data_IF_025957926385
#
_entry.id   IF_025957926385
#
_cell.length_a   1.000
_cell.length_b   1.000
_cell.length_c   1.000
_cell.angle_alpha   90.00
_cell.angle_beta   90.00
_cell.angle_gamma   90.00
#
_symmetry.space_group_name_H-M   'P 1'
#
loop_
_entity.id
_entity.type
_entity.pdbx_description
1 polymer ?
#
# COMPACT_ATOMS: atom_id res chain seq x y z
N UNK A 1 31.89 -32.36 11.02
CA UNK A 1 32.49 -32.23 9.99
C UNK A 1 31.45 -30.59 9.53
N UNK A 2 32.06 -29.86 8.59
CA UNK A 2 31.11 -28.95 8.34
C UNK A 2 30.83 -29.46 7.25
N UNK A 3 29.86 -28.77 6.39
CA UNK A 3 28.92 -28.89 5.02
C UNK A 3 28.86 -27.57 4.16
N UNK A 4 28.65 -27.28 2.80
CA UNK A 4 28.45 -26.32 2.54
C UNK A 4 27.25 -26.65 1.83
N UNK A 5 26.16 -25.33 1.41
CA UNK A 5 25.27 -25.68 -0.26
C UNK A 5 25.11 -24.73 -0.20
N UNK A 6 25.26 -25.03 -1.65
CA UNK A 6 25.33 -23.81 -2.93
C UNK A 6 24.21 -23.91 -3.77
N UNK A 7 24.01 -22.34 -4.40
CA UNK A 7 22.91 -22.14 -5.00
C UNK A 7 23.26 -21.35 -6.49
N UNK A 8 22.36 -21.92 -7.13
CA UNK A 8 22.52 -21.17 -8.79
C UNK A 8 20.83 -21.03 -9.38
N UNK A 9 21.13 -19.85 -9.75
CA UNK A 9 19.89 -19.23 -10.87
C UNK A 9 20.13 -19.35 -11.76
N UNK A 10 19.09 -19.22 -12.92
CA UNK A 10 18.74 -19.41 -14.48
C UNK A 10 17.49 -18.63 -14.60
N UNK A 11 18.04 -17.69 -15.79
CA UNK A 11 17.32 -16.73 -16.26
C UNK A 11 16.21 -17.85 -17.59
N UNK A 12 15.05 -18.31 -17.25
CA UNK A 12 14.18 -19.09 -17.41
C UNK A 12 13.63 -18.61 -18.65
N UNK A 13 13.91 -17.99 -19.87
CA UNK A 13 13.81 -16.63 -20.71
C UNK A 13 12.53 -17.93 -21.61
N UNK A 14 12.32 -19.38 -21.62
CA UNK A 14 11.06 -19.63 -22.36
C UNK A 14 9.43 -19.99 -21.35
N UNK A 15 10.37 -19.98 -19.60
CA UNK A 15 9.24 -20.15 -18.80
C UNK A 15 9.17 -21.52 -18.99
N UNK A 16 9.62 -22.64 -18.69
CA UNK A 16 9.63 -23.95 -19.02
C UNK A 16 9.97 -24.56 -17.52
N UNK A 17 10.28 -24.10 -16.62
CA UNK A 17 10.48 -24.25 -15.37
C UNK A 17 12.02 -25.04 -15.22
N UNK A 18 12.56 -25.01 -16.31
CA UNK A 18 14.06 -25.96 -16.14
C UNK A 18 15.34 -25.47 -17.00
N UNK A 19 16.34 -25.46 -16.71
CA UNK A 19 17.55 -24.49 -16.77
C UNK A 19 17.71 -25.38 -18.42
N UNK A 20 17.37 -24.56 -19.50
CA UNK A 20 17.95 -25.07 -21.07
C UNK A 20 19.37 -24.27 -21.64
N UNK A 21 19.72 -25.30 -22.28
CA UNK A 21 21.45 -24.50 -22.97
C UNK A 21 21.06 -23.42 -23.43
N UNK A 22 22.04 -22.14 -22.64
CA UNK A 22 21.99 -20.72 -22.87
C UNK A 22 21.39 -19.82 -22.42
N UNK A 23 20.36 -20.72 -21.78
CA UNK A 23 20.05 -19.68 -20.41
C UNK A 23 20.84 -19.26 -18.98
N UNK A 24 21.62 -18.03 -19.51
CA UNK A 24 22.27 -17.47 -18.12
C UNK A 24 21.54 -17.74 -16.88
N UNK A 25 22.46 -17.08 -16.30
CA UNK A 25 22.50 -16.68 -14.60
C UNK A 25 21.24 -15.54 -14.43
N UNK A 26 20.40 -15.88 -13.57
CA UNK A 26 19.87 -14.75 -12.96
C UNK A 26 19.55 -13.97 -12.37
N UNK A 27 20.75 -12.37 -12.04
CA UNK A 27 20.74 -12.04 -11.21
C UNK A 27 20.13 -11.02 -10.44
N UNK A 28 20.66 -10.16 -9.44
CA UNK A 28 19.78 -9.63 -8.72
C UNK A 28 18.68 -10.13 -7.16
N UNK A 29 18.58 -12.04 -7.81
CA UNK A 29 17.99 -12.89 -6.80
C UNK A 29 18.92 -13.11 -5.09
N UNK A 30 17.45 -12.19 -4.71
CA UNK A 30 17.92 -12.64 -3.31
C UNK A 30 17.45 -14.02 -2.34
N UNK A 31 18.56 -14.75 -1.73
CA UNK A 31 18.48 -15.59 -1.55
C UNK A 31 18.75 -15.84 0.27
N UNK A 32 17.71 -16.03 1.00
CA UNK A 32 17.63 -16.78 2.49
C UNK A 32 17.90 -17.48 2.87
N UNK A 33 18.80 -17.86 3.40
CA UNK A 33 18.92 -18.92 4.42
C UNK A 33 18.36 -19.02 5.80
N UNK A 34 17.97 -20.00 5.54
CA UNK A 34 17.35 -20.09 7.26
C UNK A 34 17.18 -21.65 8.08
N UNK A 35 16.90 -21.55 9.59
CA UNK A 35 17.34 -23.14 9.85
C UNK A 35 16.36 -22.24 11.40
N UNK A 36 15.64 -23.47 11.89
CA UNK A 36 14.93 -23.45 13.27
C UNK A 36 13.98 -22.41 13.18
N UNK A 37 13.74 -22.06 11.72
CA UNK A 37 12.84 -20.89 11.37
C UNK A 37 13.33 -19.15 11.16
N UNK A 38 14.79 -18.94 11.90
CA UNK A 38 15.59 -18.01 11.90
C UNK A 38 16.64 -18.12 10.70
N UNK A 39 16.66 -17.14 9.79
CA UNK A 39 17.82 -16.48 8.92
C UNK A 39 18.77 -16.22 9.56
N UNK A 40 19.77 -16.99 8.99
CA UNK A 40 21.30 -16.98 9.20
C UNK A 40 22.15 -16.37 8.20
N UNK A 41 21.84 -16.33 6.90
CA UNK A 41 22.57 -15.74 6.10
C UNK A 41 21.61 -15.08 4.73
N UNK A 42 21.97 -14.05 4.12
CA UNK A 42 21.41 -13.91 3.28
C UNK A 42 22.32 -13.46 1.82
N UNK A 43 21.92 -13.26 1.07
CA UNK A 43 22.87 -13.81 -0.15
C UNK A 43 22.17 -13.16 -2.17
N UNK A 44 22.89 -11.81 -2.66
CA UNK A 44 22.14 -11.57 -3.68
C UNK A 44 22.62 -11.99 -4.43
N UNK A 45 22.39 -12.74 -5.69
CA UNK A 45 23.33 -13.91 -7.12
C UNK A 45 23.44 -12.38 -8.08
N UNK A 46 24.79 -12.48 -7.86
CA UNK A 46 25.77 -11.23 -9.00
C UNK A 46 25.54 -11.68 -10.20
N UNK A 47 25.64 -10.57 -11.11
CA UNK A 47 25.34 -11.57 -12.61
C UNK A 47 26.77 -12.14 -13.31
N UNK A 48 27.80 -11.74 -11.99
CA UNK A 48 29.44 -12.49 -12.81
C UNK A 48 29.26 -13.94 -12.34
N UNK A 49 28.08 -14.08 -11.09
CA UNK A 49 28.27 -15.26 -10.10
C UNK A 49 27.42 -16.57 -10.84
N UNK A 50 27.78 -16.80 -11.26
CA UNK A 50 27.41 -18.80 -11.52
C UNK A 50 26.58 -18.68 -10.45
N UNK A 51 27.40 -19.39 -9.35
CA UNK A 51 26.90 -20.15 -8.33
C UNK A 51 27.48 -19.20 -6.94
N UNK A 52 26.45 -19.54 -5.70
CA UNK A 52 27.24 -18.13 -4.20
C UNK A 52 27.11 -20.27 -3.33
N UNK A 53 27.84 -20.38 -2.70
CA UNK A 53 27.95 -20.98 -1.69
C UNK A 53 28.08 -20.58 -0.38
N UNK A 54 26.80 -21.14 0.66
CA UNK A 54 27.20 -21.08 1.79
C UNK A 54 28.42 -21.89 2.79
N UNK A 55 29.14 -21.86 3.01
CA UNK A 55 30.27 -22.89 3.42
C UNK A 55 30.34 -23.08 5.06
N UNK A 56 30.52 -23.98 5.66
CA UNK A 56 31.05 -23.88 6.93
C UNK A 56 29.75 -24.30 8.02
N UNK A 57 28.82 -24.82 7.32
CA UNK A 57 27.73 -25.13 7.75
C UNK A 57 27.41 -26.43 8.67
N UNK A 58 26.82 -26.72 9.91
CA UNK A 58 26.60 -27.76 10.83
C UNK A 58 26.09 -28.46 9.72
N UNK A 59 25.94 -29.65 10.55
CA UNK A 59 24.69 -30.87 9.97
C UNK A 59 23.19 -30.17 10.62
N UNK A 60 22.45 -30.07 9.67
CA UNK A 60 21.18 -29.93 10.23
C UNK A 60 19.96 -29.76 9.24
N UNK A 61 19.35 -29.39 9.30
CA UNK A 61 17.78 -28.94 8.45
C UNK A 61 18.18 -27.55 8.13
N UNK A 62 17.89 -27.18 6.60
CA UNK A 62 18.14 -25.90 6.45
C UNK A 62 17.08 -25.77 5.09
N UNK A 63 16.60 -24.22 5.07
CA UNK A 63 15.58 -23.80 3.66
C UNK A 63 16.16 -22.40 3.49
N UNK A 64 15.65 -22.54 2.21
CA UNK A 64 16.32 -21.86 1.67
C UNK A 64 14.87 -20.97 0.87
N UNK A 65 14.97 -19.74 1.01
CA UNK A 65 13.95 -19.34 0.54
C UNK A 65 14.60 -17.56 -0.67
N UNK A 66 14.21 -17.75 -1.94
CA UNK A 66 14.16 -16.61 -2.93
C UNK A 66 13.24 -15.23 -2.98
N UNK A 67 13.46 -14.59 -2.90
CA UNK A 67 13.05 -13.48 -2.55
C UNK A 67 12.00 -13.31 -3.43
N UNK A 68 10.79 -12.70 -3.28
CA UNK A 68 10.38 -12.01 -5.36
C UNK A 68 10.60 -10.14 -5.41
N UNK A 69 10.79 -10.69 -6.84
CA UNK A 69 11.42 -8.77 -7.66
C UNK A 69 10.36 -8.97 -9.03
N UNK A 70 9.98 -7.38 -8.79
CA UNK A 70 9.21 -7.28 -9.88
C UNK A 70 9.79 -7.33 -11.02
N UNK A 71 11.50 -7.71 -10.90
CA UNK A 71 12.24 -7.92 -11.98
C UNK A 71 12.27 -9.21 -12.82
N UNK A 72 11.63 -9.72 -12.53
CA UNK A 72 11.61 -11.43 -12.70
C UNK A 72 9.97 -11.84 -12.25
N UNK A 73 9.48 -12.78 -13.12
CA UNK A 73 8.56 -14.20 -12.79
C UNK A 73 8.98 -15.37 -12.52
N UNK A 74 9.20 -15.26 -10.96
CA UNK A 74 8.97 -16.82 -11.01
C UNK A 74 8.69 -18.14 -11.54
N UNK A 75 9.69 -19.33 -11.89
CA UNK A 75 8.95 -20.30 -12.84
C UNK A 75 9.35 -21.53 -12.14
N UNK A 76 10.09 -21.64 -10.98
CA UNK A 76 10.25 -22.59 -9.91
C UNK A 76 9.53 -22.64 -8.56
N UNK A 77 9.84 -23.17 -7.73
CA UNK A 77 9.72 -23.14 -6.61
C UNK A 77 10.45 -22.27 -5.88
N UNK A 78 10.32 -21.00 -5.27
CA UNK A 78 10.64 -19.94 -4.18
C UNK A 78 10.93 -20.26 -3.27
N UNK A 79 10.93 -21.74 -2.38
CA UNK A 79 11.48 -22.62 -1.05
C UNK A 79 11.78 -23.75 -1.29
N UNK A 80 12.41 -24.25 -0.69
CA UNK A 80 13.25 -25.28 -0.34
C UNK A 80 13.59 -25.84 1.36
N UNK A 81 13.19 -27.02 1.80
CA UNK A 81 13.89 -27.43 2.89
C UNK A 81 15.17 -28.78 2.48
N UNK A 82 15.90 -28.48 2.99
CA UNK A 82 17.12 -29.35 2.64
C UNK A 82 18.12 -29.94 3.96
N UNK A 83 17.75 -31.17 4.14
CA UNK A 83 19.05 -31.80 5.09
C UNK A 83 20.95 -31.79 4.18
N UNK A 84 21.09 -31.02 5.41
CA UNK A 84 22.81 -31.20 4.90
C UNK A 84 23.27 -32.14 5.93
N UNK A 85 24.13 -33.01 5.71
CA UNK A 85 24.97 -33.51 6.60
C UNK A 85 26.53 -33.21 6.50
N UNK A 86 27.31 -33.58 7.31
CA UNK A 86 29.15 -33.45 7.77
C UNK A 86 30.05 -33.77 6.23
N UNK A 87 30.64 -33.02 5.85
CA UNK A 87 31.23 -33.03 5.04
C UNK A 87 30.61 -33.12 3.18
N UNK A 88 29.33 -32.88 3.36
CA UNK A 88 28.58 -32.38 2.00
C UNK A 88 28.78 -31.33 1.61
N UNK A 89 28.29 -31.08 0.34
CA UNK A 89 28.50 -30.39 -0.55
C UNK A 89 26.76 -30.40 -1.27
N UNK A 90 25.91 -29.41 -1.09
CA UNK A 90 24.82 -29.54 -1.24
C UNK A 90 24.60 -28.89 -2.50
N UNK A 91 24.07 -29.07 -3.84
CA UNK A 91 23.94 -28.26 -4.50
C UNK A 91 22.58 -27.88 -5.33
N UNK A 92 21.72 -26.84 -5.33
CA UNK A 92 20.33 -25.87 -5.52
C UNK A 92 20.26 -25.51 -6.19
N UNK A 93 20.53 -25.83 -7.65
CA UNK A 93 20.07 -25.32 -8.86
C UNK A 93 19.33 -25.09 -9.93
N UNK A 94 17.82 -25.36 -8.67
CA UNK A 94 16.60 -25.03 -9.42
C UNK A 94 15.91 -24.00 -9.79
N UNK A 95 16.12 -22.90 -9.31
CA UNK A 95 15.51 -21.66 -9.29
C UNK A 95 15.84 -21.20 -10.24
N UNK A 96 14.47 -21.13 -11.01
CA UNK A 96 14.65 -20.70 -12.45
C UNK A 96 13.49 -19.01 -12.50
N UNK A 97 13.71 -18.50 -13.06
CA UNK A 97 12.70 -17.13 -13.41
C UNK A 97 12.67 -16.56 -14.95
N UNK A 98 11.56 -15.77 -15.29
CA UNK A 98 11.19 -15.15 -16.20
C UNK A 98 11.89 -13.93 -16.61
N UNK A 99 13.24 -13.22 -17.04
CA UNK A 99 13.25 -12.12 -16.22
C UNK A 99 12.46 -10.93 -17.00
N UNK A 100 11.87 -9.98 -16.40
CA UNK A 100 11.63 -8.69 -16.98
C UNK A 100 12.35 -7.88 -17.29
N UNK A 101 12.72 -7.40 -18.57
CA UNK A 101 13.27 -6.18 -18.85
C UNK A 101 12.78 -4.77 -18.33
N UNK A 102 13.83 -3.96 -17.85
CA UNK A 102 13.55 -2.43 -17.00
C UNK A 102 12.36 -1.58 -18.06
N UNK A 103 12.93 -2.13 -19.04
CA UNK A 103 11.77 -0.81 -20.40
C UNK A 103 10.44 -1.60 -20.14
N UNK A 104 10.04 -2.80 -19.87
CA UNK A 104 8.29 -3.59 -20.20
C UNK A 104 8.02 -3.06 -18.30
N UNK A 105 8.85 -3.27 -17.29
CA UNK A 105 8.50 -2.39 -15.92
C UNK A 105 7.89 -1.24 -16.02
N UNK A 106 9.28 -0.17 -16.69
CA UNK A 106 8.85 1.20 -17.12
C UNK A 106 7.48 1.43 -17.97
N UNK A 107 7.08 0.99 -18.72
CA UNK A 107 5.47 0.86 -19.67
C UNK A 107 4.69 0.79 -19.08
N UNK A 108 5.02 -0.54 -18.35
CA UNK A 108 3.95 -1.24 -16.94
C UNK A 108 3.41 0.42 -16.26
N UNK A 109 4.11 0.60 -15.42
CA UNK A 109 4.19 1.61 -14.55
C UNK A 109 3.80 3.12 -15.26
N UNK A 110 4.18 3.47 -16.35
CA UNK A 110 3.55 4.39 -17.23
C UNK A 110 2.16 3.88 -17.52
N UNK A 111 1.60 2.94 -17.55
CA UNK A 111 0.57 3.19 -18.26
C UNK A 111 -0.16 2.75 -16.71
N UNK A 112 -0.42 2.27 -15.95
CA UNK A 112 -0.49 2.72 -14.58
C UNK A 112 -1.17 3.74 -14.24
N UNK A 113 0.00 4.62 -14.06
CA UNK A 113 0.15 6.15 -14.00
C UNK A 113 -1.27 6.90 -14.82
N UNK A 114 -1.47 6.27 -15.91
CA UNK A 114 -1.97 6.69 -17.19
C UNK A 114 -3.65 6.44 -16.68
N UNK A 115 -3.62 5.44 -16.73
CA UNK A 115 -5.36 4.71 -16.30
C UNK A 115 -5.76 5.47 -14.91
N UNK A 116 -4.56 5.14 -13.83
CA UNK A 116 -4.96 6.79 -12.66
C UNK A 116 -5.43 8.05 -13.02
N UNK A 117 -5.14 8.54 -13.80
CA UNK A 117 -5.41 9.95 -14.11
C UNK A 117 -6.69 9.74 -14.94
N UNK A 118 -7.33 9.06 -15.72
CA UNK A 118 -8.66 8.64 -16.32
C UNK A 118 -10.21 8.82 -15.15
N UNK A 119 -9.41 8.30 -13.82
CA UNK A 119 -10.97 8.27 -13.19
C UNK A 119 -10.75 9.40 -12.49
N UNK A 120 -9.90 10.65 -12.22
CA UNK A 120 -9.75 11.83 -11.79
C UNK A 120 -10.23 12.39 -13.50
N UNK A 121 -11.02 12.51 -14.07
CA UNK A 121 -11.46 13.12 -15.54
C UNK A 121 -12.32 14.38 -14.59
N UNK A 122 -11.50 15.64 -15.00
CA UNK A 122 -12.23 16.95 -14.58
C UNK A 122 -13.18 16.92 -15.16
N UNK A 123 -14.60 16.39 -14.84
CA UNK A 123 -15.87 16.26 -15.12
C UNK A 123 -16.29 17.68 -15.97
N UNK A 124 -16.26 17.63 -17.09
CA UNK A 124 -16.89 19.08 -17.40
C UNK A 124 -17.20 20.10 -17.03
N UNK A 125 -17.06 21.41 -16.90
CA UNK A 125 -17.76 22.41 -15.91
C UNK A 125 -18.71 22.78 -15.89
N UNK A 126 -19.37 22.03 -17.12
CA UNK A 126 -21.21 21.84 -17.31
C UNK A 126 -21.72 20.97 -16.15
N UNK A 127 -20.86 20.03 -15.99
CA UNK A 127 -21.77 18.78 -15.17
C UNK A 127 -21.01 19.11 -13.71
N UNK A 128 -19.81 19.62 -13.31
CA UNK A 128 -19.62 20.20 -12.12
C UNK A 128 -20.61 21.06 -11.43
N UNK A 129 -20.95 22.02 -12.07
CA UNK A 129 -22.22 22.76 -11.89
C UNK A 129 -23.84 22.26 -11.97
N UNK A 130 -23.58 21.18 -12.74
CA UNK A 130 -24.78 20.52 -12.67
C UNK A 130 -24.91 20.18 -11.06
N UNK A 131 -23.74 18.92 -10.95
CA UNK A 131 -23.57 18.39 -9.60
C UNK A 131 -23.86 18.82 -8.26
N UNK A 132 -22.91 20.55 -8.32
CA UNK A 132 -23.18 21.33 -7.58
C UNK A 132 -24.01 21.92 -7.25
N UNK A 133 -24.75 22.15 -7.87
CA UNK A 133 -26.53 22.69 -7.86
C UNK A 133 -27.43 22.30 -7.24
N UNK A 134 -27.44 20.38 -7.63
CA UNK A 134 -28.43 19.90 -7.37
C UNK A 134 -27.80 19.28 -6.01
N UNK A 135 -27.01 19.33 -5.52
CA UNK A 135 -26.43 18.82 -3.95
C UNK A 135 -26.75 20.03 -3.44
N UNK A 136 -26.60 21.22 -3.83
CA UNK A 136 -26.74 22.08 -3.03
C UNK A 136 -28.34 22.96 -2.59
N UNK A 137 -29.13 22.53 -3.68
CA UNK A 137 -30.48 22.58 -3.39
C UNK A 137 -31.33 21.61 -2.66
N UNK A 138 -30.65 20.32 -2.73
CA UNK A 138 -31.08 18.72 -1.17
C UNK A 138 -30.67 19.49 -0.24
N UNK A 139 -29.14 20.10 -0.10
CA UNK A 139 -28.94 20.32 1.28
C UNK A 139 -29.90 22.24 1.91
N UNK A 140 -30.07 22.61 1.02
CA UNK A 140 -30.57 23.77 1.29
C UNK A 140 -32.56 23.57 1.82
N UNK A 141 -33.05 22.28 1.04
CA UNK A 141 -34.29 22.03 1.42
C UNK A 141 -34.34 21.16 3.08
N UNK A 142 -33.66 20.35 2.86
CA UNK A 142 -33.18 19.80 4.21
C UNK A 142 -32.82 20.64 5.74
N UNK A 143 -32.11 21.31 5.39
CA UNK A 143 -31.85 22.67 6.36
C UNK A 143 -33.22 23.55 6.46
N UNK A 144 -34.16 23.82 5.57
CA UNK A 144 -35.53 24.68 5.56
C UNK A 144 -36.51 23.96 6.57
N UNK A 145 -36.25 22.49 6.21
CA UNK A 145 -37.12 21.93 6.38
C UNK A 145 -37.00 21.57 8.09
N UNK A 146 -35.36 21.24 8.71
CA UNK A 146 -34.93 21.18 10.01
C UNK A 146 -35.12 22.66 10.86
N UNK A 147 -34.85 23.77 10.34
CA UNK A 147 -34.88 24.80 10.89
C UNK A 147 -37.09 25.13 11.28
N UNK A 148 -37.54 24.61 10.12
CA UNK A 148 -38.80 24.72 10.60
C UNK A 148 -39.74 23.63 11.65
N UNK A 149 -39.14 22.51 11.71
CA UNK A 149 -39.43 21.71 13.02
C UNK A 149 -38.87 22.16 14.31
N UNK A 150 -37.60 22.91 13.86
CA UNK A 150 -36.76 23.56 15.13
C UNK A 150 -37.62 24.22 15.63
N UNK A 151 -37.81 25.80 15.14
CA UNK A 151 -39.30 26.39 15.29
C UNK A 151 -40.45 26.22 15.61
N UNK A 152 -40.89 25.20 15.27
CA UNK A 152 -41.96 24.99 15.46
C UNK A 152 -41.97 24.18 16.87
N UNK A 153 -41.00 23.82 17.38
CA UNK A 153 -40.72 22.79 18.52
C UNK A 153 -40.87 24.06 19.88
N UNK A 154 -40.04 25.64 19.46
CA UNK A 154 -39.72 26.92 20.19
C UNK A 154 -40.93 27.52 20.62
N UNK A 155 -41.86 27.52 19.70
CA UNK A 155 -43.22 28.44 19.38
C UNK A 155 -44.28 27.58 20.06
N UNK A 156 -43.81 26.97 20.86
CA UNK A 156 -45.47 25.80 21.49
C UNK A 156 -45.12 25.85 23.22
N UNK A 157 -44.47 27.08 23.49
CA UNK A 157 -44.52 27.27 24.97
C UNK A 157 -45.34 28.38 25.12
N UNK A 158 -46.74 28.45 26.14
CA UNK A 158 -47.51 29.72 26.41
C UNK A 158 -46.71 30.54 27.63
N UNK A 159 -46.59 31.58 27.15
CA UNK A 159 -46.43 33.06 28.13
C UNK A 159 -47.39 33.39 29.25
N UNK A 160 -47.15 32.93 30.60
CA UNK A 160 -48.28 33.38 31.53
C UNK A 160 -47.84 34.61 31.79
N UNK A 161 -48.89 35.49 31.40
CA UNK A 161 -49.50 37.12 31.33
C UNK A 161 -49.28 37.33 33.10
N UNK A 162 -47.95 38.41 33.25
CA UNK A 162 -48.18 38.91 34.25
C UNK A 162 -47.98 40.50 34.22
N UNK A 163 -48.76 41.46 35.06
CA UNK A 163 -49.07 42.59 34.84
C UNK A 163 -48.31 43.73 34.82
N UNK A 164 -48.46 44.69 34.16
CA UNK A 164 -48.04 46.09 34.21
C UNK A 164 -47.86 46.77 35.16
N UNK A 165 -47.09 47.84 35.96
CA UNK A 165 -46.95 48.47 36.26
C UNK A 165 -46.62 50.49 36.19
N UNK A 166 -47.41 51.39 36.12
CA UNK A 166 -47.20 52.50 36.09
C UNK A 166 -45.68 53.11 35.72
N UNK A 167 -45.72 54.15 34.66
CA UNK A 167 -44.29 54.95 34.69
C UNK A 167 -44.83 56.69 35.19
N UNK A 168 -44.11 56.77 36.21
CA UNK A 168 -43.45 58.19 36.88
C UNK A 168 -42.89 58.98 35.83
N UNK A 169 -43.31 60.44 36.17
CA UNK A 169 -42.66 61.46 35.18
C UNK A 169 -41.17 61.92 35.87
N UNK A 170 -40.44 62.09 35.35
CA UNK A 170 -39.05 62.40 35.88
C UNK A 170 -38.97 63.89 36.21
N UNK A 171 -38.29 64.17 37.69
CA UNK A 171 -38.29 65.56 38.20
C UNK A 171 -37.44 66.49 38.05
N UNK A 172 -37.83 67.70 38.20
CA UNK A 172 -37.61 68.81 37.73
C UNK A 172 -36.09 69.72 37.89
N UNK A 173 -34.80 69.89 37.75
CA UNK A 173 -33.69 70.37 38.23
C UNK A 173 -33.75 72.01 38.10
N UNK A 174 -33.30 72.32 39.16
CA UNK A 174 -33.38 74.19 39.06
C UNK A 174 -32.19 74.27 39.12
N UNK A 175 -31.84 75.44 38.60
CA UNK A 175 -30.15 75.69 38.08
C UNK A 175 -29.76 76.18 39.59
N UNK A 176 -28.17 76.81 39.79
CA UNK A 176 -27.98 77.10 41.27
C UNK A 176 -27.47 78.60 41.06
N UNK A 177 -27.11 79.25 41.90
CA UNK A 177 -27.31 80.59 42.41
C UNK A 177 -25.46 81.42 42.18
N UNK A 178 -25.19 81.99 41.39
CA UNK A 178 -24.49 83.48 41.83
C UNK A 178 -24.27 83.81 40.33
#
# INVERSE_FOLDING_TARGET
ETGSLCVATFADANGNGMRDTGEGVLAGVNVNLATGGVIIATHIIAATETQFCFDNLLTGIYTITFTDSPMYRTTTANEGTFALSGGQRLMINDFGAFPIPASSLRAEVAAQIAARQEQDEPLETSTRLMVATVGSMVVMICLVGIGAVLLGIISGRPVKTASSPSIEPPPSIKPPPS
#
